data_IF_067571736492
#
_entry.id   IF_067571736492
#
_cell.length_a   1.000
_cell.length_b   1.000
_cell.length_c   1.000
_cell.angle_alpha   90.00
_cell.angle_beta   90.00
_cell.angle_gamma   90.00
#
_symmetry.space_group_name_H-M   'P 1'
#
loop_
_entity.id
_entity.type
_entity.pdbx_description
1 polymer ?
#
# COMPACT_ATOMS: atom_id res chain seq x y z
N UNK A 1 14.03 -53.13 -5.32
CA UNK A 1 13.97 -52.67 -4.38
C UNK A 1 14.71 -51.62 -3.57
N UNK A 2 16.02 -51.31 -4.35
CA UNK A 2 16.91 -49.75 -4.12
C UNK A 2 16.11 -49.02 -4.68
N UNK A 3 15.74 -49.18 -5.93
CA UNK A 3 14.87 -47.77 -7.20
C UNK A 3 14.06 -46.96 -6.76
N UNK A 4 12.77 -47.84 -5.53
CA UNK A 4 11.76 -46.92 -5.03
C UNK A 4 12.12 -46.46 -3.77
N UNK A 5 12.95 -46.14 -3.50
CA UNK A 5 13.28 -45.52 -1.87
C UNK A 5 13.78 -44.17 -2.53
N UNK A 6 14.10 -43.53 -3.30
CA UNK A 6 14.65 -42.57 -4.10
C UNK A 6 13.55 -41.39 -4.60
N UNK A 7 12.09 -42.10 -4.87
CA UNK A 7 11.43 -41.79 -5.29
C UNK A 7 10.39 -40.80 -4.15
N UNK A 8 10.38 -41.66 -3.39
CA UNK A 8 9.45 -40.84 -1.99
C UNK A 8 10.75 -39.92 -1.29
N UNK A 9 11.96 -39.90 -1.53
CA UNK A 9 12.80 -38.82 -1.22
C UNK A 9 12.42 -37.39 -1.74
N UNK A 10 12.27 -37.61 -3.31
CA UNK A 10 12.19 -36.22 -4.11
C UNK A 10 10.45 -35.81 -3.79
N UNK A 11 9.87 -36.22 -2.84
CA UNK A 11 8.29 -35.56 -2.86
C UNK A 11 8.04 -34.81 -1.62
N UNK A 12 9.02 -34.79 -0.61
CA UNK A 12 9.04 -34.39 0.75
C UNK A 12 9.58 -32.74 0.62
N UNK A 13 10.93 -32.52 -0.55
CA UNK A 13 11.09 -31.33 -0.81
C UNK A 13 10.35 -30.77 -1.34
N UNK A 14 9.22 -30.48 -1.85
CA UNK A 14 8.09 -29.38 -2.10
C UNK A 14 7.49 -28.71 -0.81
N UNK A 15 7.71 -29.18 0.26
CA UNK A 15 6.63 -28.59 1.49
C UNK A 15 7.41 -27.05 2.24
N UNK A 16 8.29 -26.42 0.83
CA UNK A 16 8.91 -24.95 1.36
C UNK A 16 7.63 -24.64 0.86
N UNK A 17 6.62 -24.15 2.02
CA UNK A 17 5.84 -23.09 2.38
C UNK A 17 6.86 -21.76 2.28
N UNK A 18 6.40 -21.08 1.12
CA UNK A 18 7.78 -20.01 0.75
C UNK A 18 7.64 -19.04 2.47
N UNK A 19 8.32 -18.68 2.81
CA UNK A 19 8.51 -17.26 3.41
C UNK A 19 7.74 -16.35 2.76
N UNK A 20 7.22 -16.44 3.53
CA UNK A 20 6.16 -14.85 2.71
C UNK A 20 7.50 -14.08 2.76
N UNK A 21 7.96 -13.73 1.86
CA UNK A 21 8.89 -12.37 1.84
C UNK A 21 8.30 -11.24 2.04
N UNK A 22 8.09 -10.52 4.00
CA UNK A 22 8.11 -9.27 3.91
C UNK A 22 9.54 -8.55 3.45
N UNK A 23 9.87 -8.48 2.05
CA UNK A 23 10.78 -7.51 1.51
C UNK A 23 10.01 -6.27 2.16
N UNK A 24 10.57 -5.80 3.41
CA UNK A 24 10.09 -3.80 3.61
C UNK A 24 11.38 -3.12 2.89
N UNK A 25 11.84 -2.38 2.61
CA UNK A 25 12.82 -1.45 2.35
C UNK A 25 13.20 -0.48 3.02
N UNK A 26 14.06 0.20 3.09
CA UNK A 26 14.72 1.37 4.42
C UNK A 26 14.73 2.48 3.25
N UNK A 27 13.64 3.44 3.82
CA UNK A 27 14.00 5.05 3.43
C UNK A 27 15.57 5.64 3.71
N UNK A 28 16.44 5.74 3.25
CA UNK A 28 17.40 5.64 3.69
C UNK A 28 17.72 7.74 3.17
N UNK A 29 18.40 8.26 4.11
CA UNK A 29 18.92 9.47 3.93
C UNK A 29 19.86 9.68 3.32
N UNK A 30 20.43 11.18 3.30
CA UNK A 30 21.61 11.46 2.42
C UNK A 30 22.86 10.80 2.67
N UNK A 31 23.05 10.68 4.17
CA UNK A 31 24.00 10.09 4.81
C UNK A 31 24.19 8.60 5.10
N UNK A 32 23.12 8.19 4.27
CA UNK A 32 22.69 6.71 4.34
C UNK A 32 22.21 6.24 5.45
N UNK A 33 21.75 6.67 6.63
CA UNK A 33 21.10 6.36 7.82
C UNK A 33 19.29 6.24 7.43
N UNK A 34 18.76 5.02 8.03
CA UNK A 34 17.38 4.89 7.47
C UNK A 34 16.40 5.88 8.38
N UNK A 35 15.56 6.14 7.81
CA UNK A 35 14.46 7.18 8.59
C UNK A 35 13.09 6.35 8.68
N UNK A 36 12.67 5.39 7.79
CA UNK A 36 11.95 4.44 7.93
C UNK A 36 11.68 3.37 7.78
N UNK A 37 11.17 1.82 7.50
CA UNK A 37 10.69 0.77 7.11
C UNK A 37 9.35 1.20 6.12
N UNK A 38 9.62 0.74 4.95
CA UNK A 38 8.76 0.62 3.77
C UNK A 38 8.32 -0.55 3.06
N UNK A 39 7.04 -0.81 3.72
CA UNK A 39 6.46 -2.03 3.22
C UNK A 39 6.17 -2.46 1.85
N UNK A 40 6.65 -3.47 1.06
CA UNK A 40 5.80 -3.44 -0.06
C UNK A 40 4.50 -4.71 -0.26
N UNK A 41 3.90 -4.12 0.88
CA UNK A 41 2.21 -4.84 1.18
C UNK A 41 1.71 -3.37 -0.02
N UNK A 42 0.40 -4.39 -0.27
CA UNK A 42 -0.19 -3.55 -1.47
C UNK A 42 -1.69 -2.76 -0.18
N UNK A 43 -1.92 -3.17 1.39
CA UNK A 43 -2.48 -2.76 1.65
C UNK A 43 -1.97 -1.75 2.48
N UNK A 44 -2.45 -0.57 2.80
CA UNK A 44 -2.41 0.51 3.75
C UNK A 44 -1.93 0.34 5.26
N UNK A 45 -0.82 0.16 5.14
CA UNK A 45 -0.34 0.28 7.14
C UNK A 45 0.69 1.62 7.43
N UNK A 46 1.09 2.59 7.42
CA UNK A 46 1.77 3.82 6.79
C UNK A 46 3.48 2.88 7.24
N UNK A 47 4.56 3.89 7.46
CA UNK A 47 5.82 3.73 7.50
C UNK A 47 6.14 3.35 9.12
N UNK A 48 7.25 2.25 9.55
CA UNK A 48 7.92 2.20 10.63
C UNK A 48 8.78 3.21 10.80
N UNK A 49 8.74 4.45 11.64
CA UNK A 49 10.23 4.84 11.49
C UNK A 49 11.03 3.99 12.72
N UNK A 50 12.41 4.54 12.53
CA UNK A 50 13.18 4.68 13.50
C UNK A 50 12.95 5.24 14.96
N UNK A 51 13.52 4.75 16.03
CA UNK A 51 13.09 4.97 17.67
C UNK A 51 13.84 6.41 17.59
N UNK A 52 12.79 7.66 18.57
CA UNK A 52 12.90 8.80 18.46
C UNK A 52 14.66 9.13 19.30
N UNK A 53 15.37 7.65 19.97
CA UNK A 53 16.55 8.73 20.13
C UNK A 53 17.67 8.75 19.10
N UNK A 54 17.78 7.16 18.34
CA UNK A 54 18.45 7.57 16.80
C UNK A 54 17.89 8.39 16.00
N UNK A 55 16.69 8.58 15.68
CA UNK A 55 16.14 10.13 14.69
C UNK A 55 16.95 11.76 15.44
N UNK A 56 16.79 11.50 17.34
CA UNK A 56 18.03 12.63 17.19
C UNK A 56 19.42 13.16 16.69
N UNK A 57 20.15 11.68 17.14
CA UNK A 57 21.83 11.46 16.97
C UNK A 57 21.63 11.87 15.40
N UNK A 58 20.41 11.24 14.61
CA UNK A 58 20.71 11.33 13.09
C UNK A 58 21.00 13.25 12.46
N UNK A 59 19.53 13.78 13.33
CA UNK A 59 19.52 14.76 12.95
C UNK A 59 20.90 16.37 13.63
N UNK A 60 21.12 15.68 14.40
CA UNK A 60 22.64 16.32 14.78
C UNK A 60 23.82 16.18 13.68
N UNK A 61 23.45 14.54 13.77
CA UNK A 61 24.57 14.45 12.58
C UNK A 61 24.44 14.72 11.15
N UNK A 62 23.48 14.94 10.60
CA UNK A 62 22.84 15.70 9.45
C UNK A 62 23.42 17.43 9.53
N UNK A 63 23.27 18.21 10.72
CA UNK A 63 23.44 19.23 10.92
C UNK A 63 25.16 19.32 10.54
N UNK A 64 25.79 19.03 11.48
CA UNK A 64 27.40 18.74 11.43
C UNK A 64 27.68 18.33 9.80
N UNK A 65 27.01 17.66 9.24
CA UNK A 65 27.49 17.23 7.68
C UNK A 65 27.47 18.34 6.75
N UNK A 66 25.64 19.19 7.33
CA UNK A 66 25.59 20.36 6.43
C UNK A 66 27.03 21.42 6.61
N UNK A 67 27.38 21.80 8.02
CA UNK A 67 28.20 22.32 8.49
C UNK A 67 29.88 22.13 7.63
N UNK A 68 29.85 21.14 7.19
CA UNK A 68 31.09 20.46 6.37
C UNK A 68 31.04 20.79 5.08
N UNK A 69 30.09 20.77 4.50
CA UNK A 69 29.93 20.12 2.54
C UNK A 69 29.08 21.64 2.44
N UNK A 70 28.28 22.06 2.80
CA UNK A 70 26.91 22.86 2.77
C UNK A 70 25.93 22.75 1.74
N UNK A 71 25.97 20.99 1.49
CA UNK A 71 24.67 19.94 0.70
C UNK A 71 23.88 20.31 1.37
N UNK A 72 22.54 21.30 0.66
CA UNK A 72 21.70 21.71 1.49
C UNK A 72 20.43 20.11 1.36
N UNK A 73 20.81 18.97 0.97
CA UNK A 73 19.92 17.54 0.89
C UNK A 73 20.23 17.56 2.50
N UNK A 74 20.91 17.79 3.26
CA UNK A 74 21.22 17.31 4.91
C UNK A 74 20.58 18.55 5.69
N UNK A 75 19.69 19.58 4.98
CA UNK A 75 19.04 20.15 5.64
C UNK A 75 17.95 20.09 5.47
N UNK A 76 17.44 19.49 4.33
CA UNK A 76 16.47 18.82 3.88
C UNK A 76 15.86 17.61 4.82
N UNK A 77 16.53 16.90 4.81
CA UNK A 77 16.51 15.83 5.52
C UNK A 77 16.49 15.66 7.32
N UNK A 78 17.13 16.77 8.04
CA UNK A 78 17.23 17.14 9.25
C UNK A 78 15.60 17.41 9.39
N UNK A 79 15.27 18.58 8.25
CA UNK A 79 13.43 18.83 8.51
C UNK A 79 12.59 17.60 8.53
N UNK A 80 12.90 16.40 7.64
CA UNK A 80 12.09 15.50 7.62
C UNK A 80 12.17 14.60 9.53
N UNK A 81 13.46 14.73 9.81
CA UNK A 81 13.19 14.08 10.77
C UNK A 81 13.04 14.85 11.91
N UNK A 82 13.07 16.44 11.73
CA UNK A 82 12.49 17.16 13.23
C UNK A 82 10.78 16.39 12.50
N UNK A 83 9.99 16.50 11.56
CA UNK A 83 8.37 16.29 11.38
C UNK A 83 8.29 15.05 12.05
N UNK A 84 9.15 14.00 11.49
CA UNK A 84 8.78 12.50 12.16
C UNK A 84 8.88 12.88 13.58
N UNK A 85 9.93 13.47 14.31
CA UNK A 85 10.37 13.44 15.62
C UNK A 85 9.15 14.77 16.37
N UNK A 86 7.97 15.05 15.69
CA UNK A 86 6.94 15.96 16.11
C UNK A 86 7.03 17.16 16.49
N UNK A 87 8.77 17.83 16.00
CA UNK A 87 9.14 19.42 16.36
C UNK A 87 8.55 19.71 14.93
N UNK A 88 7.52 20.34 14.67
CA UNK A 88 6.88 20.61 13.60
C UNK A 88 7.18 22.04 13.27
N UNK A 89 6.84 22.87 14.14
CA UNK A 89 7.75 24.73 14.14
C UNK A 89 8.84 24.77 14.00
N UNK A 90 9.74 23.65 14.54
CA UNK A 90 11.37 23.84 13.94
C UNK A 90 11.43 23.29 12.76
N UNK A 91 10.86 22.45 12.14
CA UNK A 91 10.94 21.70 10.57
C UNK A 91 10.29 22.64 9.53
N UNK A 92 9.15 23.73 9.92
CA UNK A 92 8.90 24.65 9.19
C UNK A 92 9.96 26.08 9.83
N UNK A 93 10.78 26.47 10.56
CA UNK A 93 11.45 27.27 10.64
C UNK A 93 12.61 27.09 9.47
N UNK A 94 13.23 25.45 9.32
CA UNK A 94 14.26 24.63 8.83
C UNK A 94 14.11 25.21 7.43
N UNK A 95 12.50 24.53 7.03
CA UNK A 95 12.22 24.22 5.69
C UNK A 95 12.06 25.90 4.45
N UNK A 96 11.59 26.80 5.56
CA UNK A 96 11.66 27.80 5.26
C UNK A 96 12.93 28.92 4.80
N UNK A 97 14.09 28.56 5.36
CA UNK A 97 14.99 29.26 5.66
C UNK A 97 15.73 28.29 3.72
N UNK A 98 15.40 26.98 3.63
CA UNK A 98 15.87 26.36 2.74
C UNK A 98 15.04 27.29 1.76
N UNK A 99 14.02 27.53 1.86
CA UNK A 99 13.18 27.98 0.46
C UNK A 99 13.70 29.56 0.17
N UNK A 100 14.39 30.44 1.64
CA UNK A 100 14.85 31.60 1.04
C UNK A 100 15.92 31.47 0.44
N UNK A 101 16.96 30.73 0.64
CA UNK A 101 18.24 30.02 -0.08
C UNK A 101 18.17 29.33 -1.69
N UNK A 102 17.50 28.28 -1.38
CA UNK A 102 17.13 27.76 -2.95
C UNK A 102 15.59 27.63 -3.13
N UNK A 103 15.03 28.82 -3.69
CA UNK A 103 13.46 28.53 -4.30
C UNK A 103 13.13 27.27 -4.86
N UNK A 104 11.64 27.45 -4.95
CA UNK A 104 11.34 26.61 -6.07
C UNK A 104 11.07 25.38 -6.12
N UNK A 105 12.01 24.69 -4.81
CA UNK A 105 11.93 22.80 -5.02
C UNK A 105 10.77 22.84 -4.19
N UNK A 106 10.47 21.39 -5.31
CA UNK A 106 8.75 21.01 -4.86
C UNK A 106 9.53 20.22 -3.71
N UNK A 107 10.23 19.12 -3.23
CA UNK A 107 10.52 18.90 -2.07
C UNK A 107 10.48 19.68 -0.95
N UNK A 108 10.64 20.66 -0.76
CA UNK A 108 10.81 21.98 0.12
C UNK A 108 9.55 22.06 0.17
N UNK A 109 8.76 22.41 -0.57
CA UNK A 109 7.45 23.19 -0.72
C UNK A 109 6.34 22.10 -0.40
N UNK A 110 6.50 21.00 -0.90
CA UNK A 110 5.39 20.12 0.42
C UNK A 110 6.30 19.71 1.63
N UNK A 111 7.25 19.44 2.05
CA UNK A 111 7.59 19.14 3.27
C UNK A 111 7.29 20.47 4.30
N UNK A 112 6.77 21.53 3.90
CA UNK A 112 6.30 22.70 4.52
C UNK A 112 5.02 22.43 4.86
N UNK A 113 4.13 22.35 3.65
CA UNK A 113 2.96 21.74 3.48
C UNK A 113 2.45 20.55 4.10
N UNK A 114 3.36 19.44 4.73
CA UNK A 114 2.99 18.61 5.19
C UNK A 114 3.19 19.11 6.79
N UNK A 115 4.75 19.62 7.51
CA UNK A 115 4.47 20.37 8.62
C UNK A 115 3.73 21.19 9.34
N UNK A 116 3.03 22.30 8.19
CA UNK A 116 1.98 23.38 8.56
C UNK A 116 0.88 21.83 8.54
N UNK A 117 0.41 20.70 8.35
CA UNK A 117 -0.77 19.93 8.22
C UNK A 117 -0.85 19.15 9.48
N UNK A 118 0.34 18.80 9.89
CA UNK A 118 0.88 18.17 11.06
C UNK A 118 0.90 19.02 12.32
N UNK A 119 1.34 20.51 12.50
CA UNK A 119 1.10 21.86 13.29
C UNK A 119 -0.06 21.63 13.55
N UNK A 120 -1.77 21.39 12.91
CA UNK A 120 -2.57 21.67 12.59
C UNK A 120 -2.99 23.55 12.14
N UNK A 121 -2.46 23.95 11.30
CA UNK A 121 -2.01 25.01 10.30
C UNK A 121 -3.04 24.67 8.70
N UNK A 122 -3.90 24.05 8.49
CA UNK A 122 -4.63 23.73 7.21
C UNK A 122 -4.55 24.54 6.22
N UNK A 123 -4.86 26.48 6.29
CA UNK A 123 -4.50 27.12 5.63
C UNK A 123 -3.42 26.90 4.85
N UNK A 124 -2.23 27.36 5.59
CA UNK A 124 -0.65 27.75 5.15
C UNK A 124 -0.15 26.02 4.41
N UNK A 125 -1.11 25.01 5.16
CA UNK A 125 -0.46 23.28 4.40
C UNK A 125 -1.03 23.30 3.42
N UNK A 126 -2.23 23.51 3.01
CA UNK A 126 -2.98 24.11 1.47
C UNK A 126 -2.19 24.81 0.93
N UNK A 127 -1.77 25.87 1.41
CA UNK A 127 -1.14 27.16 -0.05
C UNK A 127 0.24 26.20 -0.29
N UNK A 128 0.76 26.09 0.59
CA UNK A 128 2.49 25.46 0.32
C UNK A 128 2.38 23.87 -0.55
N UNK A 129 1.44 23.33 -0.06
CA UNK A 129 1.23 21.75 -1.00
C UNK A 129 0.60 22.23 -2.63
N UNK A 130 -0.06 22.88 -2.63
CA UNK A 130 -0.67 23.60 -3.96
C UNK A 130 0.44 24.27 -4.33
N UNK A 131 1.12 24.62 -4.06
CA UNK A 131 2.32 25.52 -4.61
C UNK A 131 3.48 23.79 -5.11
N UNK A 132 3.48 23.18 -3.76
CA UNK A 132 4.19 22.01 -4.62
C UNK A 132 3.94 21.55 -5.52
N UNK A 133 2.43 20.95 -6.06
CA UNK A 133 1.90 20.97 -7.20
C UNK A 133 2.57 21.06 -8.38
N UNK A 134 2.43 22.68 -8.45
CA UNK A 134 2.17 23.86 -9.27
C UNK A 134 3.87 23.55 -9.79
N UNK A 135 4.86 23.11 -8.99
CA UNK A 135 6.33 22.81 -9.18
C UNK A 135 6.47 21.95 -9.96
N UNK A 136 5.53 20.13 -9.47
CA UNK A 136 5.90 19.28 -9.91
C UNK A 136 4.42 18.58 -9.82
N UNK A 137 3.69 18.20 -11.27
CA UNK A 137 2.50 17.72 -10.72
C UNK A 137 2.38 16.27 -10.74
N UNK A 138 3.10 15.71 -11.10
CA UNK A 138 3.60 14.36 -10.75
C UNK A 138 4.54 13.92 -9.72
N UNK A 139 4.28 14.28 -9.01
CA UNK A 139 5.04 14.07 -7.54
C UNK A 139 4.46 12.99 -6.80
N UNK A 140 4.61 12.53 -5.98
CA UNK A 140 4.62 11.32 -4.78
C UNK A 140 3.43 10.47 -6.15
N UNK A 141 3.94 9.71 -7.38
CA UNK A 141 2.75 9.19 -8.30
C UNK A 141 1.66 9.71 -8.65
N UNK A 142 1.50 11.23 -8.69
CA UNK A 142 0.65 12.03 -8.99
C UNK A 142 -0.61 12.09 -8.15
N UNK A 143 -0.76 11.67 -7.26
CA UNK A 143 -1.25 11.60 -6.04
C UNK A 143 -1.87 12.68 -4.89
N UNK A 144 -1.15 14.18 -5.38
CA UNK A 144 -0.95 14.95 -4.14
C UNK A 144 -2.26 15.39 -4.55
N UNK A 145 -3.11 15.39 -5.10
CA UNK A 145 -4.46 16.19 -5.56
C UNK A 145 -5.46 16.09 -4.39
N UNK A 146 -4.86 14.46 -3.90
CA UNK A 146 -6.26 13.71 -2.76
C UNK A 146 -5.40 14.83 -1.42
N UNK A 147 -4.42 15.03 -1.41
CA UNK A 147 -3.69 15.72 -0.08
C UNK A 147 -4.38 17.25 -0.16
N UNK A 148 -4.31 17.69 -1.19
CA UNK A 148 -5.32 18.83 -1.52
C UNK A 148 -6.35 19.14 -1.06
N UNK A 149 -7.41 18.05 -2.05
CA UNK A 149 -8.48 17.91 -1.43
C UNK A 149 -9.08 17.43 0.17
N UNK A 150 -8.12 16.89 0.73
CA UNK A 150 -8.06 16.83 2.15
C UNK A 150 -7.67 17.85 2.87
N UNK A 151 -7.20 18.62 2.50
CA UNK A 151 -6.89 19.80 2.98
C UNK A 151 -7.57 21.15 2.88
N UNK A 152 -8.48 20.62 1.82
CA UNK A 152 -9.61 21.57 1.65
C UNK A 152 -10.92 21.38 2.52
N UNK A 153 -11.21 20.15 2.82
CA UNK A 153 -12.44 19.60 3.36
C UNK A 153 -11.79 20.38 5.12
N UNK A 154 -10.00 20.02 5.66
CA UNK A 154 -9.94 20.77 6.73
C UNK A 154 -10.21 22.01 7.49
N UNK A 155 -9.88 22.58 5.67
CA UNK A 155 -10.18 24.34 6.12
C UNK A 155 -11.64 24.79 5.71
N UNK A 156 -12.46 23.87 5.49
CA UNK A 156 -14.02 24.27 4.73
C UNK A 156 -14.17 24.11 6.54
N UNK A 157 -13.38 23.24 7.61
CA UNK A 157 -14.71 22.74 8.54
C UNK A 157 -14.88 21.14 8.41
N UNK A 158 -14.94 20.86 7.17
CA UNK A 158 -16.07 19.48 7.06
C UNK A 158 -15.18 18.06 7.94
N UNK A 159 -16.20 17.76 8.53
CA UNK A 159 -15.07 16.91 9.53
C UNK A 159 -15.73 15.45 8.93
N UNK A 160 -16.60 15.26 8.33
CA UNK A 160 -17.31 13.93 7.20
C UNK A 160 -16.91 14.18 5.84
N UNK A 161 -16.33 14.29 4.88
CA UNK A 161 -16.02 14.25 3.58
C UNK A 161 -16.26 13.09 2.92
N UNK A 162 -16.98 13.21 1.84
CA UNK A 162 -17.35 11.82 0.98
C UNK A 162 -16.43 11.60 0.24
N UNK A 163 -16.86 10.20 -0.44
CA UNK A 163 -15.82 9.88 -1.51
C UNK A 163 -15.57 10.90 -2.41
N UNK A 164 -16.53 11.71 -2.88
CA UNK A 164 -16.85 12.56 -4.09
C UNK A 164 -15.66 13.71 -3.70
N UNK A 165 -15.89 14.11 -2.55
CA UNK A 165 -15.15 15.45 -2.17
C UNK A 165 -13.39 15.06 -2.43
N UNK A 166 -13.09 13.77 -1.87
CA UNK A 166 -11.84 13.58 -1.43
C UNK A 166 -10.91 13.14 -2.93
N UNK A 167 -12.06 12.08 -3.73
CA UNK A 167 -11.30 11.46 -4.81
C UNK A 167 -12.20 11.67 -6.17
N UNK A 168 -13.04 12.88 -6.11
CA UNK A 168 -13.75 13.22 -7.31
C UNK A 168 -14.82 12.31 -8.17
N UNK A 169 -14.60 10.99 -7.30
CA UNK A 169 -15.76 10.07 -7.94
C UNK A 169 -16.14 9.59 -6.07
N UNK A 170 -17.54 8.54 -6.48
CA UNK A 170 -17.79 7.75 -5.82
C UNK A 170 -18.05 6.23 -5.85
N UNK A 171 -18.63 5.78 -5.07
CA UNK A 171 -18.76 3.87 -5.31
C UNK A 171 -19.80 3.25 -5.23
N UNK A 172 -20.80 4.40 -5.32
CA UNK A 172 -21.91 4.28 -4.63
C UNK A 172 -22.73 3.72 -3.72
N UNK A 173 -23.63 3.00 -3.14
CA UNK A 173 -24.19 2.93 -1.68
C UNK A 173 -24.82 1.76 -1.75
N UNK A 174 -24.52 0.53 -2.35
CA UNK A 174 -25.10 -0.22 -2.47
C UNK A 174 -24.03 -1.17 -1.63
N UNK A 175 -24.12 -2.40 -1.27
CA UNK A 175 -23.49 -3.82 -0.62
C UNK A 175 -22.06 -4.34 -1.90
N UNK A 176 -22.11 -4.15 -2.73
CA UNK A 176 -21.19 -4.13 -3.73
C UNK A 176 -21.30 -2.44 -4.65
N UNK A 177 -19.70 -2.13 -4.06
CA UNK A 177 -19.43 -1.14 -4.65
C UNK A 177 -19.55 -1.00 -6.31
N UNK A 178 -19.84 0.19 -6.84
CA UNK A 178 -19.74 0.13 -8.49
C UNK A 178 -18.63 1.94 -8.95
N UNK A 179 -18.65 1.55 -9.93
CA UNK A 179 -17.97 3.30 -10.25
C UNK A 179 -18.01 3.28 -12.00
N UNK A 180 -18.06 4.14 -12.58
CA UNK A 180 -17.55 4.77 -14.16
C UNK A 180 -15.95 4.36 -14.38
N UNK A 181 -15.00 4.54 -13.50
CA UNK A 181 -13.70 4.42 -13.50
C UNK A 181 -13.86 3.31 -14.63
N UNK A 182 -12.79 3.50 -15.81
CA UNK A 182 -12.25 2.49 -16.93
C UNK A 182 -11.49 1.91 -15.42
N UNK A 183 -10.90 0.25 -15.78
CA UNK A 183 -10.10 -0.50 -15.44
C UNK A 183 -8.68 0.22 -15.10
N UNK A 184 -8.21 0.92 -16.55
CA UNK A 184 -6.73 1.40 -15.67
C UNK A 184 -6.56 2.88 -15.30
N UNK A 185 -8.11 3.49 -14.96
CA UNK A 185 -8.38 4.91 -14.51
C UNK A 185 -8.59 4.54 -12.61
N UNK A 186 -9.35 3.24 -12.58
CA UNK A 186 -9.59 2.82 -11.10
C UNK A 186 -7.82 2.45 -10.60
N UNK A 187 -6.98 1.76 -11.42
CA UNK A 187 -6.00 1.19 -11.41
C UNK A 187 -5.21 2.35 -10.53
N UNK A 188 -4.98 3.04 -11.32
CA UNK A 188 -4.12 4.45 -11.12
C UNK A 188 -4.69 5.43 -9.92
N UNK A 189 -5.89 5.22 -9.80
CA UNK A 189 -6.76 6.41 -8.02
C UNK A 189 -6.19 5.10 -7.01
N UNK A 190 -6.40 3.58 -7.48
CA UNK A 190 -5.75 3.00 -5.96
C UNK A 190 -4.77 2.89 -6.08
N UNK A 191 -3.33 3.24 -6.90
CA UNK A 191 -2.17 3.28 -6.38
C UNK A 191 -1.68 4.48 -5.80
N UNK A 192 -2.54 5.79 -6.40
CA UNK A 192 -2.35 7.04 -6.48
C UNK A 192 -2.67 7.22 -4.30
N UNK A 193 -4.15 6.34 -3.88
CA UNK A 193 -4.60 6.26 -2.61
C UNK A 193 -3.95 5.38 -1.82
N UNK A 194 -3.36 4.11 -2.16
CA UNK A 194 -2.33 3.35 -1.60
C UNK A 194 -1.03 4.46 -1.09
N UNK A 195 -0.25 5.55 -2.15
CA UNK A 195 0.59 5.98 -1.50
C UNK A 195 0.32 7.37 -0.62
N UNK A 196 -1.11 7.69 -0.66
CA UNK A 196 -1.27 8.82 0.32
C UNK A 196 -1.71 8.05 1.70
N UNK A 197 -2.97 7.11 1.61
CA UNK A 197 -2.58 6.55 2.71
C UNK A 197 -1.37 6.01 3.80
N UNK A 198 -0.35 5.53 3.10
CA UNK A 198 0.97 5.44 3.77
C UNK A 198 1.28 6.33 4.38
N UNK A 199 1.59 7.59 3.40
CA UNK A 199 2.36 8.98 4.13
C UNK A 199 1.10 8.82 5.19
N UNK A 200 0.13 9.18 5.12
CA UNK A 200 -0.64 9.86 6.30
C UNK A 200 -0.69 8.89 7.58
N UNK A 201 -1.02 7.65 6.94
CA UNK A 201 -1.10 6.60 8.23
C UNK A 201 0.33 6.39 9.30
N UNK A 202 0.92 7.09 8.71
CA UNK A 202 2.50 7.02 9.21
C UNK A 202 2.38 7.71 11.13
N UNK A 203 1.64 9.00 10.62
CA UNK A 203 1.42 10.15 11.15
C UNK A 203 0.69 10.06 12.09
N UNK A 204 -0.59 10.02 11.58
CA UNK A 204 -1.86 9.69 12.51
C UNK A 204 -2.68 8.55 12.86
N UNK A 205 -3.08 8.70 14.29
CA UNK A 205 -3.30 7.33 14.77
C UNK A 205 -5.00 7.63 14.85
N UNK A 206 -5.39 6.38 15.04
CA UNK A 206 -6.85 6.43 15.45
C UNK A 206 -7.16 7.29 16.35
N UNK A 207 -8.38 7.83 16.55
CA UNK A 207 -9.69 7.80 15.04
C UNK A 207 -9.39 9.32 14.64
N UNK A 208 -9.34 8.84 13.42
CA UNK A 208 -9.12 10.36 12.59
C UNK A 208 -10.52 9.84 10.60
N UNK A 209 -11.27 10.35 11.03
CA UNK A 209 -12.69 10.08 10.18
C UNK A 209 -12.35 10.09 8.38
N UNK A 210 -11.21 11.64 8.23
CA UNK A 210 -10.57 11.23 7.32
C UNK A 210 -10.27 9.75 6.16
N UNK A 211 -9.37 9.68 6.89
CA UNK A 211 -8.19 8.22 7.17
C UNK A 211 -9.52 7.02 6.69
N UNK A 212 -10.72 6.63 7.81
CA UNK A 212 -11.52 5.99 7.68
C UNK A 212 -11.85 6.02 6.14
N UNK A 213 -12.49 7.51 5.47
CA UNK A 213 -13.15 7.76 4.70
C UNK A 213 -12.18 6.88 3.56
N UNK A 214 -10.88 6.94 3.39
CA UNK A 214 -10.18 6.94 2.30
C UNK A 214 -9.77 5.67 2.73
N UNK A 215 -9.49 4.53 3.64
CA UNK A 215 -9.81 3.42 3.41
C UNK A 215 -10.71 2.46 3.06
N UNK A 216 -12.10 3.25 3.52
CA UNK A 216 -13.17 2.36 3.07
C UNK A 216 -13.09 2.73 1.68
N UNK A 217 -12.64 3.72 0.70
CA UNK A 217 -12.80 4.12 -0.54
C UNK A 217 -11.94 3.27 -1.25
N UNK A 218 -10.82 2.84 -0.88
CA UNK A 218 -9.70 1.94 -1.47
C UNK A 218 -10.24 0.90 -0.81
N UNK A 219 -10.76 0.20 0.01
CA UNK A 219 -11.56 -0.92 0.06
C UNK A 219 -12.46 -1.45 -1.24
N UNK A 220 -13.18 -0.78 -1.45
CA UNK A 220 -14.22 -0.38 -2.49
C UNK A 220 -13.31 -0.40 -4.32
N UNK A 221 -12.28 0.14 -4.24
CA UNK A 221 -11.40 -0.08 -4.98
C UNK A 221 -10.69 -2.04 -5.08
N UNK A 222 -10.65 -2.29 -4.00
CA UNK A 222 -9.96 -3.52 -4.11
C UNK A 222 -10.95 -4.58 -4.54
N UNK A 223 -12.33 -4.34 -4.08
CA UNK A 223 -13.42 -5.63 -4.47
C UNK A 223 -13.54 -4.73 -6.08
N UNK A 224 -13.74 -4.29 -6.57
CA UNK A 224 -13.85 -3.59 -7.84
C UNK A 224 -12.48 -4.08 -8.97
N UNK A 225 -11.48 -4.47 -8.21
CA UNK A 225 -10.67 -5.25 -8.80
C UNK A 225 -9.96 -6.70 -8.30
N UNK A 226 -11.29 -7.34 -7.92
CA UNK A 226 -11.43 -8.74 -7.75
C UNK A 226 -11.00 -9.19 -6.99
N UNK A 227 -9.99 -8.08 -5.59
CA UNK A 227 -8.72 -8.49 -4.39
C UNK A 227 -9.86 -8.62 -3.13
N UNK A 228 -10.93 -9.60 -2.83
CA UNK A 228 -11.97 -9.44 -2.17
C UNK A 228 -11.27 -9.96 -0.65
N UNK A 229 -10.35 -10.61 -0.44
CA UNK A 229 -9.63 -10.73 1.18
C UNK A 229 -9.11 -9.12 1.48
N UNK A 230 -8.26 -8.80 0.64
CA UNK A 230 -7.60 -7.80 1.04
C UNK A 230 -8.61 -6.74 0.92
N UNK A 231 -9.68 -6.54 0.46
CA UNK A 231 -11.01 -5.58 0.74
C UNK A 231 -10.92 -5.36 2.13
N UNK A 232 -11.92 -7.31 2.50
CA UNK A 232 -12.18 -6.85 3.72
C UNK A 232 -11.40 -6.78 4.82
N UNK A 233 -10.20 -7.03 4.67
CA UNK A 233 -8.73 -6.32 5.30
C UNK A 233 -9.27 -5.16 5.70
N UNK A 234 -9.07 -4.11 4.43
CA UNK A 234 -9.12 -3.09 4.19
C UNK A 234 -10.27 -2.48 5.22
N UNK A 235 -11.38 -2.41 4.97
CA UNK A 235 -12.83 -2.12 5.63
C UNK A 235 -12.89 -2.32 7.18
N UNK A 236 -12.31 -3.52 7.29
CA UNK A 236 -11.57 -3.80 9.27
C UNK A 236 -10.86 -2.89 9.50
N UNK A 237 -9.56 -2.20 8.98
CA UNK A 237 -8.75 -1.03 9.34
C UNK A 237 -9.75 0.41 9.12
N UNK A 238 -10.44 0.61 7.83
CA UNK A 238 -11.09 1.52 7.97
C UNK A 238 -12.35 1.67 8.89
N UNK A 239 -12.99 0.48 9.46
CA UNK A 239 -13.57 0.54 10.91
C UNK A 239 -12.89 1.00 12.31
N UNK A 240 -11.75 0.67 12.48
CA UNK A 240 -10.74 0.82 13.51
C UNK A 240 -10.44 1.97 13.34
N UNK A 241 -10.26 3.21 12.25
CA UNK A 241 -10.17 4.56 12.07
C UNK A 241 -11.17 5.12 12.32
N UNK A 242 -12.54 4.43 12.43
CA UNK A 242 -13.38 5.43 12.69
C UNK A 242 -14.61 5.49 11.88
N UNK A 243 -14.76 4.59 10.57
CA UNK A 243 -15.47 4.43 9.50
C UNK A 243 -16.82 4.28 10.22
N UNK A 244 -18.22 4.78 10.23
CA UNK A 244 -18.69 4.38 11.18
C UNK A 244 -20.43 4.08 10.08
N UNK A 245 -20.35 4.48 8.70
CA UNK A 245 -21.70 4.51 7.99
C UNK A 245 -21.90 2.39 8.52
N UNK A 246 -22.83 1.88 8.74
CA UNK A 246 -23.12 0.78 8.58
C UNK A 246 -23.02 0.32 7.21
N UNK A 247 -23.36 0.71 6.07
CA UNK A 247 -22.65 0.35 4.71
C UNK A 247 -21.46 -0.56 4.73
N UNK A 248 -20.17 -0.33 5.87
CA UNK A 248 -19.48 -1.10 5.77
C UNK A 248 -19.39 -2.51 6.15
N UNK A 249 -20.21 -2.62 6.89
CA UNK A 249 -21.20 -4.13 7.43
C UNK A 249 -21.10 -5.17 6.08
N UNK A 250 -22.39 -4.71 5.41
CA UNK A 250 -22.69 -4.99 4.29
C UNK A 250 -21.55 -5.52 3.38
N UNK A 251 -20.64 -4.12 2.86
CA UNK A 251 -19.25 -4.70 1.94
C UNK A 251 -18.36 -5.53 2.73
N UNK A 252 -18.24 -5.76 3.56
CA UNK A 252 -17.37 -6.71 4.77
C UNK A 252 -18.26 -8.08 4.28
N UNK A 253 -19.22 -8.12 4.28
CA UNK A 253 -19.95 -9.78 3.70
C UNK A 253 -20.25 -9.75 2.86
N UNK A 254 -20.28 -8.79 1.83
CA UNK A 254 -20.60 -8.68 0.54
C UNK A 254 -18.89 -9.72 -0.24
N UNK A 255 -18.03 -8.92 -0.12
CA UNK A 255 -16.37 -9.30 0.09
C UNK A 255 -16.40 -11.00 0.49
N UNK A 256 -16.33 -11.15 1.74
CA UNK A 256 -16.19 -12.47 2.41
C UNK A 256 -17.06 -13.70 1.59
N UNK A 257 -18.05 -13.45 1.20
CA UNK A 257 -18.94 -13.86 0.34
C UNK A 257 -18.38 -14.79 -1.02
N UNK A 258 -18.08 -13.40 -2.10
CA UNK A 258 -17.16 -13.48 -2.96
C UNK A 258 -15.74 -14.64 -3.11
N UNK A 259 -15.12 -13.97 -1.75
CA UNK A 259 -13.86 -14.48 -1.48
C UNK A 259 -14.04 -16.16 -1.66
N UNK A 260 -15.03 -16.75 -0.41
CA UNK A 260 -15.58 -18.43 -0.40
C UNK A 260 -15.74 -18.56 -2.18
N UNK A 261 -16.47 -17.65 -2.45
CA UNK A 261 -17.20 -18.33 -3.46
C UNK A 261 -15.91 -18.90 -4.95
N UNK A 262 -14.70 -17.60 -4.75
CA UNK A 262 -13.75 -17.89 -5.68
C UNK A 262 -12.76 -19.28 -5.16
N UNK A 263 -12.87 -19.37 -3.77
CA UNK A 263 -11.55 -20.41 -2.80
C UNK A 263 -12.70 -21.94 -3.66
N UNK A 264 -13.82 -22.27 -3.02
CA UNK A 264 -14.56 -22.87 -3.83
C UNK A 264 -14.52 -23.34 -4.97
N UNK A 265 -14.51 -22.41 -6.45
CA UNK A 265 -14.77 -22.87 -7.82
C UNK A 265 -13.15 -23.32 -7.95
N UNK A 266 -11.94 -22.56 -7.28
CA UNK A 266 -10.42 -22.89 -7.32
C UNK A 266 -10.33 -24.34 -6.93
N UNK A 267 -10.81 -24.84 -5.79
CA UNK A 267 -11.12 -26.42 -5.18
C UNK A 267 -11.34 -27.10 -6.16
N UNK A 268 -12.67 -26.85 -6.74
CA UNK A 268 -13.43 -27.80 -7.85
C UNK A 268 -12.25 -28.06 -9.12
N UNK A 269 -12.03 -27.02 -9.70
CA UNK A 269 -10.63 -26.85 -10.52
C UNK A 269 -9.99 -27.47 -10.70
N UNK A 270 -8.87 -27.61 -9.22
CA UNK A 270 -8.25 -28.33 -8.75
C UNK A 270 -8.76 -29.71 -8.75
N UNK A 271 -9.91 -30.01 -8.24
CA UNK A 271 -10.54 -31.57 -8.19
C UNK A 271 -10.19 -31.95 -9.54
N UNK A 272 -10.81 -31.55 -10.54
CA UNK A 272 -11.33 -31.53 -12.23
C UNK A 272 -9.44 -32.10 -12.52
N UNK A 273 -8.63 -31.20 -12.03
CA UNK A 273 -7.81 -31.21 -12.81
C UNK A 273 -6.91 -32.71 -12.72
N UNK A 274 -6.57 -32.94 -11.40
CA UNK A 274 -5.96 -34.09 -10.62
C UNK A 274 -6.80 -35.22 -11.06
N UNK A 275 -8.31 -35.21 -11.04
CA UNK A 275 -8.66 -36.46 -11.87
C UNK A 275 -8.41 -36.84 -13.45
N UNK A 276 -8.39 -35.48 -14.01
CA UNK A 276 -8.19 -35.85 -15.32
C UNK A 276 -6.21 -36.19 -15.62
N UNK A 277 -5.27 -35.41 -14.71
CA UNK A 277 -4.54 -36.72 -14.66
C UNK A 277 -4.15 -37.85 -14.08
N UNK A 278 -5.11 -38.02 -13.39
CA UNK A 278 -5.42 -39.57 -12.80
C UNK A 278 -5.45 -40.49 -13.72
N UNK A 279 -6.66 -40.48 -14.94
CA UNK A 279 -7.26 -40.37 -15.60
C UNK A 279 -6.42 -41.10 -17.28
N UNK A 280 -5.38 -39.85 -17.46
CA UNK A 280 -4.85 -40.02 -18.44
C UNK A 280 -3.47 -41.30 -18.12
N UNK A 281 -3.27 -41.15 -16.61
CA UNK A 281 -1.65 -41.89 -16.57
C UNK A 281 -2.63 -43.32 -16.89
N UNK A 282 -3.55 -43.73 -16.32
CA UNK A 282 -4.41 -44.79 -16.20
C UNK A 282 -3.93 -45.25 -17.79
N UNK A 283 -4.75 -44.88 -18.95
CA UNK A 283 -4.74 -45.05 -20.20
C UNK A 283 -3.83 -44.97 -20.65
N UNK A 284 -2.73 -44.71 -19.87
CA UNK A 284 -1.23 -44.25 -20.50
C UNK A 284 -0.27 -45.53 -20.20
N UNK A 285 -0.97 -46.45 -18.93
CA UNK A 285 -0.43 -47.36 -18.23
C UNK A 285 -1.31 -48.36 -19.19
N UNK A 286 -2.54 -48.36 -19.71
CA UNK A 286 -3.40 -49.38 -20.13
C UNK A 286 -2.74 -49.46 -21.49
N UNK A 287 -2.27 -48.53 -22.53
CA UNK A 287 -1.90 -48.55 -23.57
C UNK A 287 -0.61 -49.39 -23.31
N UNK A 288 0.35 -48.74 -22.22
CA UNK A 288 1.44 -49.52 -22.51
C UNK A 288 1.33 -51.17 -22.38
N UNK A 289 0.73 -51.65 -21.48
CA UNK A 289 0.14 -52.87 -21.22
C UNK A 289 -0.11 -53.78 -22.42
N UNK A 290 -1.28 -52.97 -23.22
CA UNK A 290 -1.41 -53.44 -24.38
C UNK A 290 -0.62 -53.47 -25.16
N UNK A 291 0.31 -52.64 -25.95
CA UNK A 291 1.60 -52.60 -26.57
C UNK A 291 2.48 -54.01 -26.23
N UNK A 292 2.81 -53.96 -25.05
CA UNK A 292 3.64 -55.19 -24.51
C UNK A 292 2.86 -56.60 -24.53
N UNK A 293 1.79 -56.55 -24.45
CA UNK A 293 0.85 -58.17 -25.08
C UNK A 293 1.29 -58.55 -26.34
N UNK A 294 0.58 -57.38 -27.18
CA UNK A 294 0.81 -57.70 -28.67
C UNK A 294 2.01 -57.77 -29.27
N UNK A 295 3.10 -57.27 -28.67
CA UNK A 295 4.68 -57.82 -28.58
C UNK A 295 5.09 -58.73 -28.12
N UNK A 296 4.12 -59.85 -27.36
CA UNK A 296 4.76 -61.09 -26.28
C UNK A 296 3.75 -61.88 -27.30
N UNK A 297 2.94 -61.37 -27.96
CA UNK A 297 1.92 -62.50 -28.91
C UNK A 297 2.28 -62.62 -29.83
N UNK A 298 2.99 -61.78 -30.75
CA UNK A 298 4.01 -61.97 -32.28
C UNK A 298 4.75 -62.72 -32.41
N UNK A 299 6.06 -62.69 -30.94
CA UNK A 299 6.86 -63.21 -30.38
C UNK A 299 6.78 -65.14 -30.40
N UNK A 300 5.56 -65.64 -30.17
CA UNK A 300 4.80 -66.89 -30.56
C UNK A 300 4.43 -67.35 -31.89
#
# INVERSE_FOLDING_TARGET
MKKFLIATLFIFCFTIKAFACLNSESYLLKNKSPLYEKFRSHTPQGHIFRPKEELRVIAVTLDSLYKKTNDIAYLSDKGMVLTVLGKYHEAIALFQSIEKTHPNRYSTASNIGTAYELAGDYEQALRWIEKAVKINPDSHSGSEWIHVNILKAKVSGNQTPGSSALLGTDFGDENVPSTTLNKAQLKKLSDALLYQLNERMSFLKPTDYVTAQLLFDFGNMQVLQEEYLKARNVYTVAGYYGYTNPLIKERIKSAENESKGIFIKKLVINEVYYVAIGLLIIITVLIFMWIRRRKTALAN
#
